data_IF_642550809169
#
_entry.id   IF_642550809169
#
_cell.length_a   1.000
_cell.length_b   1.000
_cell.length_c   1.000
_cell.angle_alpha   90.00
_cell.angle_beta   90.00
_cell.angle_gamma   90.00
#
_symmetry.space_group_name_H-M   'P 1'
#
loop_
_entity.id
_entity.type
_entity.pdbx_description
1 polymer ?
#
# COMPACT_ATOMS: atom_id res chain seq x y z
N UNK A 1 -14.20 -3.51 -6.75
CA UNK A 1 -14.50 -1.86 -6.94
C UNK A 1 -15.47 -2.10 -8.12
N UNK A 2 -16.95 -1.62 -7.96
CA UNK A 2 -18.06 -1.51 -8.67
C UNK A 2 -18.82 -0.59 -8.02
N UNK A 3 -19.90 -0.09 -8.67
CA UNK A 3 -20.64 1.02 -8.55
C UNK A 3 -21.53 0.36 -7.57
N UNK A 4 -22.14 1.16 -6.35
CA UNK A 4 -23.04 1.09 -5.16
C UNK A 4 -22.09 0.55 -4.06
N UNK A 5 -20.89 -0.10 -4.35
CA UNK A 5 -20.30 -0.63 -3.33
C UNK A 5 -19.65 0.56 -1.97
N UNK A 6 -19.30 0.01 -1.26
CA UNK A 6 -18.29 0.97 0.13
C UNK A 6 -17.05 1.44 -0.52
N UNK A 7 -16.91 2.73 -0.55
CA UNK A 7 -16.05 3.31 -0.96
C UNK A 7 -14.00 3.24 -0.20
N UNK A 8 -13.90 1.76 -0.16
CA UNK A 8 -12.93 1.40 0.80
C UNK A 8 -11.73 0.93 -0.63
N UNK A 9 -10.91 1.75 -0.17
CA UNK A 9 -9.54 1.77 -1.18
C UNK A 9 -8.28 1.34 -0.47
N UNK A 10 -7.12 0.71 -1.27
CA UNK A 10 -5.57 0.40 -0.61
C UNK A 10 -5.26 0.74 -1.55
N UNK A 11 -4.52 1.75 -1.92
CA UNK A 11 -3.70 1.93 -2.77
C UNK A 11 -2.15 1.73 -2.67
N UNK A 12 -1.45 0.71 -3.45
CA UNK A 12 -0.21 0.42 -3.14
C UNK A 12 0.85 1.12 -4.24
N UNK A 13 2.42 1.08 -4.10
CA UNK A 13 3.61 1.43 -5.01
C UNK A 13 4.12 -0.05 -5.06
N UNK A 14 4.47 -0.10 -6.49
CA UNK A 14 5.43 -1.28 -6.62
C UNK A 14 7.01 -0.73 -6.45
N UNK A 15 8.17 -0.96 -5.08
CA UNK A 15 9.10 -0.46 -5.25
C UNK A 15 10.18 -1.74 -5.86
N UNK A 16 10.97 -1.62 -6.52
CA UNK A 16 12.26 -2.23 -7.04
C UNK A 16 13.49 -2.64 -6.38
N UNK A 17 13.87 -3.49 -5.87
CA UNK A 17 15.17 -3.10 -4.87
C UNK A 17 15.08 -4.79 -4.41
N UNK A 18 16.78 -4.54 -3.15
CA UNK A 18 16.81 -5.24 -2.98
C UNK A 18 15.56 -5.58 -1.52
N UNK A 19 14.89 -6.89 -1.23
CA UNK A 19 13.94 -7.13 -0.09
C UNK A 19 14.35 -8.24 0.80
N UNK A 20 14.64 -8.73 1.74
CA UNK A 20 14.36 -10.02 2.49
C UNK A 20 13.38 -9.65 3.44
N UNK A 21 12.40 -10.87 3.29
CA UNK A 21 10.79 -11.44 3.60
C UNK A 21 11.28 -13.21 4.36
N UNK A 22 10.40 -12.73 5.70
CA UNK A 22 10.86 -13.69 6.50
C UNK A 22 9.16 -14.82 6.65
N UNK A 23 9.33 -15.86 6.42
CA UNK A 23 7.96 -17.06 6.53
C UNK A 23 7.84 -16.86 8.32
N UNK A 24 6.61 -17.34 8.20
CA UNK A 24 6.31 -17.97 9.86
C UNK A 24 7.06 -19.56 10.51
N UNK A 25 7.81 -19.88 9.87
CA UNK A 25 9.23 -20.82 10.36
C UNK A 25 10.16 -20.17 10.25
N UNK A 26 10.15 -18.89 10.03
CA UNK A 26 11.99 -18.30 9.76
C UNK A 26 12.60 -18.44 9.07
N UNK A 27 11.99 -18.78 7.76
CA UNK A 27 13.06 -18.71 6.46
C UNK A 27 13.05 -17.49 6.01
N UNK A 28 14.50 -17.21 5.41
CA UNK A 28 14.81 -15.94 4.55
C UNK A 28 14.05 -16.13 2.92
N UNK A 29 13.62 -15.29 2.73
CA UNK A 29 12.96 -14.98 1.09
C UNK A 29 13.54 -13.96 0.63
N UNK A 30 14.45 -13.97 -0.25
CA UNK A 30 14.92 -12.62 -1.36
C UNK A 30 14.07 -12.15 -2.35
N UNK A 31 13.52 -11.27 -2.18
CA UNK A 31 12.72 -10.33 -3.58
C UNK A 31 13.47 -9.41 -3.80
N UNK A 32 12.91 -8.94 -5.40
CA UNK A 32 13.36 -8.08 -6.18
C UNK A 32 12.20 -7.11 -6.13
N UNK A 33 11.07 -7.36 -5.60
CA UNK A 33 9.88 -5.65 -5.55
C UNK A 33 9.06 -6.23 -4.17
N UNK A 34 9.12 -5.09 -3.74
CA UNK A 34 7.69 -4.52 -2.64
C UNK A 34 6.91 -3.83 -2.65
N UNK A 35 5.55 -4.02 -2.35
CA UNK A 35 4.45 -3.21 -2.13
C UNK A 35 4.48 -2.63 -1.29
N UNK A 36 4.38 -0.94 -0.97
CA UNK A 36 4.11 -0.02 0.21
C UNK A 36 3.23 0.03 -0.14
N UNK A 37 2.16 0.24 0.85
CA UNK A 37 0.89 0.97 0.83
C UNK A 37 1.45 2.80 1.04
N UNK A 38 0.50 3.02 -0.11
CA UNK A 38 0.77 4.93 -0.12
C UNK A 38 -0.33 5.45 0.35
N UNK A 39 -1.84 4.88 0.24
CA UNK A 39 -3.03 5.46 0.81
C UNK A 39 -3.95 4.08 0.60
N UNK A 40 -4.83 4.56 1.76
CA UNK A 40 -6.17 4.09 2.23
C UNK A 40 -7.29 4.88 2.59
N UNK A 41 -7.90 4.51 1.97
CA UNK A 41 -9.53 5.17 2.17
C UNK A 41 -10.34 4.17 3.03
N UNK A 42 -10.89 4.51 3.79
CA UNK A 42 -12.01 3.33 4.40
C UNK A 42 -12.97 4.32 4.43
N UNK A 43 -14.43 4.09 3.97
CA UNK A 43 -16.05 4.36 3.59
C UNK A 43 -16.10 6.16 3.60
N UNK A 44 -15.11 6.32 2.24
CA UNK A 44 -14.63 7.42 1.97
C UNK A 44 -13.88 8.26 2.27
N UNK A 45 -13.28 7.89 3.40
CA UNK A 45 -12.63 8.89 4.57
C UNK A 45 -10.96 8.30 4.27
N UNK A 46 -10.04 9.03 3.76
CA UNK A 46 -8.62 8.88 4.08
C UNK A 46 -8.21 8.86 5.40
N UNK A 47 -7.65 7.84 6.04
CA UNK A 47 -7.24 7.11 7.36
C UNK A 47 -6.24 6.53 7.13
N UNK A 48 -4.75 6.79 6.01
CA UNK A 48 -3.92 6.48 5.92
C UNK A 48 -3.37 7.32 4.97
N UNK A 49 -1.79 8.17 4.69
CA UNK A 49 -1.42 8.74 3.50
C UNK A 49 -0.03 8.93 3.42
N UNK A 50 0.99 8.26 2.96
CA UNK A 50 2.18 8.00 3.62
C UNK A 50 2.50 8.89 2.85
N UNK A 51 2.54 9.83 1.91
CA UNK A 51 3.33 10.49 0.91
C UNK A 51 2.26 11.87 1.04
N UNK A 52 1.68 12.05 1.45
CA UNK A 52 0.32 13.25 1.37
C UNK A 52 -0.37 13.56 0.35
N UNK A 53 -0.65 12.09 -0.64
CA UNK A 53 -0.76 11.85 -2.06
C UNK A 53 -2.02 12.65 -2.76
N UNK A 54 -3.28 12.80 -1.06
CA UNK A 54 -4.31 13.04 -1.14
C UNK A 54 -4.25 14.88 -1.05
N UNK A 55 -2.79 15.38 -0.56
CA UNK A 55 -2.89 16.96 -0.59
C UNK A 55 -2.40 17.65 -1.92
N UNK A 56 -2.80 18.83 -1.90
CA UNK A 56 -1.87 20.04 -3.05
C UNK A 56 -0.92 19.65 -2.82
N UNK A 57 0.10 19.75 -4.03
CA UNK A 57 1.51 20.81 -3.74
C UNK A 57 1.73 22.26 -3.68
N UNK A 58 2.67 22.80 -3.30
CA UNK A 58 2.86 24.37 -3.58
C UNK A 58 3.71 24.19 -4.62
#
# INVERSE_FOLDING_TARGET
LSVGAVADIALFSSRKGKFGFIDSSGFKMEGEQKLDCELTIREGKIVYDLNGISRPSY
#
